data_IF_566595532438
#
_entry.id   IF_566595532438
#
_cell.length_a   1.000
_cell.length_b   1.000
_cell.length_c   1.000
_cell.angle_alpha   90.00
_cell.angle_beta   90.00
_cell.angle_gamma   90.00
#
_symmetry.space_group_name_H-M   'P 1'
#
loop_
_entity.id
_entity.type
_entity.pdbx_description
1 polymer ?
#
# COMPACT_ATOMS: atom_id res chain seq x y z
N UNK A 1 -16.38 -21.80 -5.91
CA UNK A 1 -17.16 -22.58 -4.48
C UNK A 1 -18.54 -23.14 -5.07
N UNK A 2 -18.47 -24.25 -4.87
CA UNK A 2 -20.10 -24.68 -5.75
C UNK A 2 -20.96 -24.63 -4.21
N UNK A 3 -22.29 -24.07 -4.11
CA UNK A 3 -22.98 -23.79 -3.43
C UNK A 3 -24.12 -24.39 -3.89
N UNK A 4 -24.87 -25.32 -3.10
CA UNK A 4 -26.38 -25.63 -3.46
C UNK A 4 -27.54 -25.76 -2.81
N UNK A 5 -28.13 -25.49 -2.99
CA UNK A 5 -29.81 -25.30 -2.26
C UNK A 5 -30.74 -26.65 -1.89
N UNK A 6 -31.03 -26.18 -0.66
CA UNK A 6 -31.92 -27.28 -0.29
C UNK A 6 -33.56 -26.82 -0.54
N UNK A 7 -34.58 -28.10 -1.48
CA UNK A 7 -36.00 -27.10 -1.21
C UNK A 7 -36.49 -27.76 -0.33
N UNK A 8 -37.79 -26.99 -0.10
CA UNK A 8 -38.64 -27.04 1.23
C UNK A 8 -39.09 -28.18 1.88
N UNK A 9 -38.77 -29.41 0.97
CA UNK A 9 -39.05 -30.99 1.24
C UNK A 9 -37.84 -31.35 2.18
N UNK A 10 -37.26 -31.00 1.72
CA UNK A 10 -35.52 -31.31 2.45
C UNK A 10 -35.14 -30.77 3.56
N UNK A 11 -35.54 -29.58 4.06
CA UNK A 11 -35.40 -28.67 4.99
C UNK A 11 -35.71 -29.45 6.03
N UNK A 12 -35.66 -29.60 7.56
CA UNK A 12 -36.02 -30.15 8.80
C UNK A 12 -35.78 -28.96 9.73
N UNK A 13 -37.19 -29.14 10.62
CA UNK A 13 -36.89 -28.43 11.96
C UNK A 13 -35.72 -28.53 12.93
N UNK A 14 -34.99 -27.51 13.23
CA UNK A 14 -33.83 -27.79 14.02
C UNK A 14 -32.51 -28.02 13.39
N UNK A 15 -32.70 -27.82 12.09
CA UNK A 15 -31.58 -27.95 11.16
C UNK A 15 -30.62 -26.37 11.32
N UNK A 16 -29.72 -26.36 11.08
CA UNK A 16 -28.79 -25.06 11.39
C UNK A 16 -27.45 -25.06 10.56
N UNK A 17 -27.15 -23.76 10.20
CA UNK A 17 -26.17 -23.53 9.39
C UNK A 17 -25.07 -22.10 10.06
N UNK A 18 -23.80 -22.28 9.53
CA UNK A 18 -22.96 -21.33 10.35
C UNK A 18 -22.32 -20.44 8.90
N UNK A 19 -21.76 -18.94 9.68
CA UNK A 19 -20.59 -19.05 8.56
C UNK A 19 -19.77 -17.85 9.50
N UNK A 20 -18.48 -17.96 9.14
CA UNK A 20 -17.07 -17.27 10.13
C UNK A 20 -16.93 -16.32 9.18
N UNK A 21 -16.81 -14.84 9.49
CA UNK A 21 -16.05 -13.85 8.45
C UNK A 21 -15.61 -12.81 9.28
N UNK A 22 -14.29 -12.75 9.27
CA UNK A 22 -13.68 -11.96 9.79
C UNK A 22 -13.90 -10.28 9.02
N UNK A 23 -14.59 -9.24 9.69
CA UNK A 23 -15.30 -8.12 9.43
C UNK A 23 -13.86 -7.17 9.76
N UNK A 24 -13.78 -6.08 8.31
CA UNK A 24 -12.51 -5.38 7.97
C UNK A 24 -13.26 -3.93 7.97
N UNK A 25 -12.44 -2.66 8.14
CA UNK A 25 -12.63 -1.60 7.68
C UNK A 25 -13.50 -1.43 6.38
N UNK A 26 -12.65 -1.89 5.27
CA UNK A 26 -12.63 -2.11 3.85
C UNK A 26 -14.31 -2.79 3.77
N UNK A 27 -14.87 -3.78 4.44
CA UNK A 27 -15.98 -4.30 4.50
C UNK A 27 -17.09 -2.64 4.85
N UNK A 28 -16.93 -2.10 5.73
CA UNK A 28 -17.90 -1.12 6.30
C UNK A 28 -17.55 0.25 5.20
N UNK A 29 -16.31 0.31 4.72
CA UNK A 29 -16.76 1.42 3.48
C UNK A 29 -17.23 0.51 1.96
N UNK A 30 -16.97 -0.21 1.89
CA UNK A 30 -18.28 -1.31 0.56
C UNK A 30 -19.95 -0.62 1.21
N UNK A 31 -19.68 -1.15 2.21
CA UNK A 31 -21.47 -0.67 2.50
C UNK A 31 -21.83 0.14 2.87
N UNK A 32 -21.29 1.44 3.31
CA UNK A 32 -21.26 2.58 3.11
C UNK A 32 -21.46 3.15 1.64
N UNK A 33 -20.62 2.95 0.66
CA UNK A 33 -20.94 2.69 -0.64
C UNK A 33 -22.10 2.32 -1.42
N UNK A 34 -22.68 1.01 -0.67
CA UNK A 34 -24.16 0.42 -0.70
C UNK A 34 -24.99 1.20 -0.78
N UNK A 35 -24.87 1.04 0.72
CA UNK A 35 -26.37 1.56 1.63
C UNK A 35 -26.31 3.15 1.75
N UNK A 36 -25.52 3.84 1.63
CA UNK A 36 -25.79 5.25 1.47
C UNK A 36 -25.21 6.11 3.01
N UNK A 37 -25.28 5.22 4.01
CA UNK A 37 -24.71 5.43 5.40
C UNK A 37 -23.63 6.03 5.61
N UNK A 38 -23.32 7.45 5.28
CA UNK A 38 -22.01 7.65 6.04
C UNK A 38 -21.54 8.09 7.12
N UNK A 39 -22.73 7.53 8.42
CA UNK A 39 -21.89 7.68 9.62
C UNK A 39 -20.56 7.64 9.82
N UNK A 40 -19.77 8.38 10.56
CA UNK A 40 -18.61 8.68 10.54
C UNK A 40 -17.89 7.62 11.60
N UNK A 41 -19.05 7.02 12.69
CA UNK A 41 -18.45 5.96 13.58
C UNK A 41 -18.41 4.93 12.99
N UNK A 42 -18.69 4.26 11.43
CA UNK A 42 -18.24 3.11 11.10
C UNK A 42 -16.86 3.16 9.83
N UNK A 43 -16.20 4.51 9.71
CA UNK A 43 -15.04 4.80 9.04
C UNK A 43 -13.71 5.02 9.88
N UNK A 44 -12.86 4.21 9.58
CA UNK A 44 -11.35 3.28 10.43
C UNK A 44 -10.86 4.94 10.67
N UNK A 45 -11.16 6.57 10.09
CA UNK A 45 -10.53 7.18 10.08
C UNK A 45 -11.32 8.17 11.04
N UNK A 46 -12.18 8.38 11.37
CA UNK A 46 -12.80 9.91 12.27
C UNK A 46 -13.01 8.66 13.64
N UNK A 47 -12.71 10.01 14.56
CA UNK A 47 -12.91 9.46 16.04
C UNK A 47 -14.31 10.10 16.10
N UNK A 48 -15.62 9.37 16.12
CA UNK A 48 -16.88 9.65 15.89
C UNK A 48 -17.43 9.59 16.98
N UNK A 49 -16.94 9.08 18.37
CA UNK A 49 -17.40 9.74 19.50
C UNK A 49 -16.70 10.89 20.63
N UNK A 50 -15.81 11.07 19.86
CA UNK A 50 -14.64 11.92 20.59
C UNK A 50 -14.01 11.56 21.92
N UNK A 51 -13.47 10.57 22.00
CA UNK A 51 -12.55 10.18 23.32
C UNK A 51 -11.71 9.96 22.89
N UNK A 52 -10.87 10.11 21.80
CA UNK A 52 -9.89 10.06 20.87
C UNK A 52 -9.16 9.13 20.72
N UNK A 53 -9.99 7.97 20.00
CA UNK A 53 -9.89 6.30 20.00
C UNK A 53 -10.12 6.71 18.44
N UNK A 54 -9.67 6.16 17.26
CA UNK A 54 -10.33 6.07 16.11
C UNK A 54 -11.11 4.88 16.26
N UNK A 55 -12.21 4.71 15.79
CA UNK A 55 -13.29 3.76 15.98
C UNK A 55 -13.96 3.32 14.09
N UNK A 56 -13.49 1.95 13.94
CA UNK A 56 -14.10 1.20 12.57
C UNK A 56 -15.63 1.11 13.42
N UNK A 57 -16.54 0.85 14.03
CA UNK A 57 -17.32 -0.28 14.58
C UNK A 57 -18.68 -0.31 13.13
N UNK A 58 -18.55 -1.74 13.46
CA UNK A 58 -19.67 -2.44 12.20
C UNK A 58 -20.69 -1.85 12.18
N UNK A 59 -21.57 -1.57 10.90
CA UNK A 59 -22.91 -0.79 11.12
C UNK A 59 -24.13 -1.96 11.50
N UNK A 60 -24.99 -1.85 11.98
CA UNK A 60 -25.58 -2.88 12.70
C UNK A 60 -26.38 -4.05 11.50
N UNK A 61 -26.35 -3.17 10.81
CA UNK A 61 -26.69 -3.63 9.24
C UNK A 61 -26.07 -4.22 8.46
N UNK A 62 -24.88 -3.90 8.41
CA UNK A 62 -23.78 -4.81 8.03
C UNK A 62 -23.67 -6.04 8.58
N UNK A 63 -23.68 -5.80 9.95
CA UNK A 63 -23.98 -7.46 10.88
C UNK A 63 -24.74 -8.39 10.69
N UNK A 64 -26.09 -7.60 10.55
CA UNK A 64 -27.26 -7.82 10.04
C UNK A 64 -27.31 -8.73 8.88
N UNK A 65 -26.83 -8.21 7.74
CA UNK A 65 -26.59 -8.33 6.10
C UNK A 65 -25.75 -9.95 6.09
N UNK A 66 -24.70 -10.44 7.27
CA UNK A 66 -24.16 -11.87 7.35
C UNK A 66 -25.44 -12.72 7.57
N UNK A 67 -26.18 -12.42 7.99
CA UNK A 67 -27.50 -13.76 7.84
C UNK A 67 -27.53 -13.69 6.69
N UNK A 68 -27.94 -12.53 5.70
CA UNK A 68 -28.29 -13.37 4.29
C UNK A 68 -27.56 -14.24 3.86
N UNK A 69 -26.00 -14.41 4.08
CA UNK A 69 -24.79 -14.64 3.40
C UNK A 69 -25.31 -16.44 4.03
N UNK A 70 -26.07 -16.31 5.68
CA UNK A 70 -26.31 -18.08 6.01
C UNK A 70 -27.13 -18.68 4.49
N UNK A 71 -28.38 -17.95 4.74
CA UNK A 71 -29.91 -17.54 4.10
C UNK A 71 -29.67 -18.49 2.91
N UNK A 72 -28.60 -17.76 2.13
CA UNK A 72 -28.42 -17.70 0.97
C UNK A 72 -27.97 -18.61 -0.40
N UNK A 73 -26.71 -18.65 0.80
CA UNK A 73 -25.60 -19.99 0.12
C UNK A 73 -25.39 -21.18 1.20
N UNK A 74 -26.52 -21.06 2.50
CA UNK A 74 -25.95 -22.34 3.07
C UNK A 74 -27.30 -23.13 3.76
N UNK A 75 -28.41 -22.16 3.99
CA UNK A 75 -29.87 -22.79 4.54
C UNK A 75 -30.86 -21.70 4.19
N UNK A 76 -31.59 -21.83 3.62
CA UNK A 76 -32.10 -23.49 2.63
C UNK A 76 -30.88 -22.93 1.82
N UNK A 77 -30.09 -22.16 1.05
CA UNK A 77 -28.86 -21.92 0.36
C UNK A 77 -29.71 -21.02 -1.34
N UNK A 78 -28.74 -21.36 -2.35
CA UNK A 78 -29.30 -20.86 -3.79
C UNK A 78 -30.95 -20.37 -4.07
N UNK A 79 -31.42 -19.40 -4.51
CA UNK A 79 -32.61 -18.88 -4.89
C UNK A 79 -33.71 -18.79 -3.90
N UNK A 80 -33.11 -18.60 -2.28
CA UNK A 80 -33.49 -18.32 -1.12
C UNK A 80 -34.37 -17.05 -1.35
N UNK A 81 -35.85 -17.00 -1.55
CA UNK A 81 -36.46 -15.58 -1.22
C UNK A 81 -36.48 -14.78 0.01
N UNK A 82 -36.09 -13.51 0.59
CA UNK A 82 -36.66 -13.25 1.56
C UNK A 82 -38.08 -12.46 1.90
N UNK A 83 -38.57 -12.67 2.79
CA UNK A 83 -39.87 -12.11 3.48
C UNK A 83 -40.16 -11.25 4.47
N UNK A 84 -39.47 -11.32 5.64
CA UNK A 84 -39.28 -10.82 6.51
C UNK A 84 -38.29 -11.11 7.34
N UNK A 85 -37.80 -9.88 8.26
CA UNK A 85 -36.90 -10.40 9.50
C UNK A 85 -37.18 -9.22 10.78
N UNK A 86 -37.06 -9.58 11.56
CA UNK A 86 -37.13 -9.15 13.05
C UNK A 86 -35.82 -8.88 13.17
N UNK A 87 -35.41 -7.75 13.77
CA UNK A 87 -33.77 -7.68 14.76
C UNK A 87 -33.45 -7.05 15.98
N UNK A 88 -32.74 -7.65 16.71
CA UNK A 88 -32.35 -6.56 18.28
C UNK A 88 -31.05 -6.61 18.18
N UNK A 89 -30.55 -5.63 18.50
CA UNK A 89 -29.25 -5.29 18.55
C UNK A 89 -28.87 -5.16 20.20
N UNK A 90 -27.83 -6.30 20.37
CA UNK A 90 -27.43 -6.40 21.72
C UNK A 90 -25.94 -5.73 22.44
N UNK A 91 -25.07 -5.80 21.19
CA UNK A 91 -23.43 -5.44 21.04
C UNK A 91 -23.32 -4.83 20.44
N UNK A 92 -21.85 -4.32 19.88
CA UNK A 92 -20.56 -3.33 18.88
C UNK A 92 -20.16 -4.84 18.72
N UNK A 93 -19.77 -4.54 17.40
CA UNK A 93 -18.88 -5.55 16.65
C UNK A 93 -17.66 -3.87 16.09
N UNK A 94 -16.27 -4.50 16.05
CA UNK A 94 -15.61 -3.26 15.49
C UNK A 94 -14.64 -4.32 14.32
N UNK A 95 -13.92 -3.39 13.13
CA UNK A 95 -12.79 -3.75 12.44
C UNK A 95 -11.98 -4.73 13.21
N UNK A 96 -11.43 -5.48 12.51
CA UNK A 96 -10.92 -6.47 12.56
C UNK A 96 -11.24 -7.91 14.33
N UNK A 97 -12.60 -7.75 14.19
CA UNK A 97 -13.10 -9.13 15.14
C UNK A 97 -14.06 -9.94 13.62
N UNK A 98 -13.81 -11.00 14.54
CA UNK A 98 -14.42 -12.71 13.72
C UNK A 98 -15.77 -12.03 13.99
N UNK A 99 -16.74 -12.83 13.05
CA UNK A 99 -18.36 -12.74 13.49
C UNK A 99 -18.61 -14.00 12.70
N UNK A 100 -19.20 -14.91 13.38
CA UNK A 100 -19.95 -15.91 13.57
C UNK A 100 -21.66 -16.07 13.26
N UNK A 101 -22.27 -16.00 12.00
CA UNK A 101 -23.80 -15.67 11.68
C UNK A 101 -24.30 -17.09 11.56
N UNK A 102 -25.16 -17.31 12.28
CA UNK A 102 -26.21 -18.80 12.56
C UNK A 102 -27.83 -18.65 12.24
N UNK A 103 -28.07 -19.50 11.34
CA UNK A 103 -29.70 -19.49 11.28
C UNK A 103 -30.08 -21.04 12.02
N UNK A 104 -31.23 -21.19 12.70
CA UNK A 104 -31.81 -22.90 12.88
C UNK A 104 -33.04 -22.24 12.58
N UNK A 105 -33.61 -23.87 11.89
CA UNK A 105 -35.39 -23.87 11.53
C UNK A 105 -35.75 -23.91 12.78
N UNK A 106 -36.89 -22.96 12.99
CA UNK A 106 -37.84 -23.10 14.46
C UNK A 106 -39.11 -23.76 13.61
N UNK A 107 -39.15 -23.07 12.51
CA UNK A 107 -40.59 -23.64 11.71
C UNK A 107 -41.01 -23.67 10.47
N UNK A 108 -41.65 -24.98 9.81
CA UNK A 108 -41.85 -25.00 8.69
C UNK A 108 -43.77 -24.41 8.11
N UNK A 109 -43.61 -23.71 7.06
CA UNK A 109 -44.78 -22.90 7.07
C UNK A 109 -45.81 -23.02 5.84
N UNK A 110 -46.80 -23.00 5.88
CA UNK A 110 -47.51 -23.32 4.38
C UNK A 110 -46.71 -22.32 3.16
N UNK A 111 -47.07 -22.96 1.85
CA UNK A 111 -46.71 -21.71 1.06
C UNK A 111 -45.27 -21.92 0.91
N UNK A 112 -44.20 -23.16 1.10
CA UNK A 112 -42.98 -23.44 0.69
C UNK A 112 -41.85 -22.31 2.10
N UNK A 113 -42.36 -22.06 2.94
CA UNK A 113 -41.67 -21.04 4.15
C UNK A 113 -41.13 -21.93 4.88
N UNK A 114 -40.11 -20.69 5.59
CA UNK A 114 -39.79 -21.23 6.81
C UNK A 114 -39.74 -19.88 7.39
N UNK A 115 -39.80 -20.47 8.71
CA UNK A 115 -39.59 -19.21 9.91
C UNK A 115 -37.69 -19.60 10.21
N UNK A 116 -36.58 -18.91 10.69
CA UNK A 116 -35.73 -19.16 10.95
C UNK A 116 -35.78 -18.20 12.30
N UNK A 117 -35.04 -18.80 13.34
CA UNK A 117 -34.11 -18.25 14.45
C UNK A 117 -32.78 -17.92 13.61
N UNK A 118 -32.34 -16.56 14.05
CA UNK A 118 -30.94 -15.51 13.34
C UNK A 118 -30.11 -15.45 14.42
N UNK A 119 -29.35 -15.66 14.70
CA UNK A 119 -28.12 -14.70 16.01
C UNK A 119 -26.76 -14.86 14.98
N UNK A 120 -26.36 -13.75 15.49
CA UNK A 120 -24.85 -13.33 15.12
C UNK A 120 -24.06 -12.79 16.20
N UNK A 121 -22.87 -13.73 16.50
CA UNK A 121 -21.83 -13.81 17.70
C UNK A 121 -20.48 -13.12 17.40
N UNK A 122 -20.06 -12.46 18.50
CA UNK A 122 -18.40 -12.46 18.32
C UNK A 122 -17.74 -13.79 18.57
N UNK A 123 -16.57 -14.17 18.08
CA UNK A 123 -16.25 -15.41 18.22
C UNK A 123 -15.35 -15.39 19.60
N UNK A 124 -14.59 -14.28 19.65
CA UNK A 124 -13.12 -13.75 20.81
C UNK A 124 -14.19 -14.07 22.55
N UNK A 125 -15.32 -13.63 22.21
CA UNK A 125 -15.93 -13.67 23.89
C UNK A 125 -17.22 -13.94 23.74
N UNK A 126 -17.91 -14.44 22.49
CA UNK A 126 -18.73 -15.46 22.34
C UNK A 126 -20.09 -13.94 22.71
N UNK A 127 -19.56 -13.05 22.65
CA UNK A 127 -20.51 -12.04 22.74
C UNK A 127 -22.04 -12.09 21.71
N UNK A 128 -23.12 -11.70 22.43
CA UNK A 128 -24.17 -11.67 21.49
C UNK A 128 -24.62 -10.60 20.29
N UNK A 129 -24.17 -10.40 19.49
CA UNK A 129 -24.49 -8.71 18.93
C UNK A 129 -25.46 -8.71 18.39
N UNK A 130 -26.53 -9.57 17.54
CA UNK A 130 -27.88 -9.07 17.35
C UNK A 130 -28.01 -10.59 17.51
N UNK A 131 -29.78 -10.67 17.57
CA UNK A 131 -30.80 -11.99 17.43
C UNK A 131 -32.02 -11.29 16.53
N UNK A 132 -33.00 -12.67 15.99
CA UNK A 132 -33.87 -12.00 15.21
C UNK A 132 -34.40 -13.52 15.01
N UNK A 133 -35.04 -12.78 14.39
CA UNK A 133 -36.25 -14.23 13.02
C UNK A 133 -36.41 -13.90 11.95
N UNK A 134 -36.24 -14.77 10.90
CA UNK A 134 -36.25 -14.52 9.31
C UNK A 134 -37.70 -15.39 8.96
N UNK A 135 -37.96 -14.64 7.89
CA UNK A 135 -39.01 -15.30 7.39
C UNK A 135 -38.86 -15.54 6.19
N UNK A 136 -38.30 -17.02 5.31
CA UNK A 136 -37.86 -16.85 3.92
C UNK A 136 -38.79 -18.26 3.22
N UNK A 137 -38.63 -17.94 1.93
CA UNK A 137 -39.29 -19.03 0.71
C UNK A 137 -38.40 -19.72 0.52
N UNK A 138 -38.22 -20.89 0.94
CA UNK A 138 -37.32 -21.74 0.60
C UNK A 138 -37.43 -22.39 -1.09
N UNK A 139 -36.42 -22.11 -2.18
CA UNK A 139 -36.26 -22.90 -3.23
C UNK A 139 -37.02 -23.63 -3.50
N UNK A 140 -37.94 -23.10 -4.68
CA UNK A 140 -38.74 -24.42 -5.57
C UNK A 140 -38.20 -25.31 -6.48
N UNK A 141 -36.79 -25.42 -6.80
CA UNK A 141 -35.86 -26.21 -7.38
C UNK A 141 -34.78 -26.04 -7.11
N UNK A 142 -33.83 -27.49 -7.21
CA UNK A 142 -32.62 -27.49 -6.67
C UNK A 142 -31.65 -26.59 -7.50
N UNK A 143 -30.59 -25.80 -7.26
CA UNK A 143 -29.70 -24.69 -7.51
C UNK A 143 -28.79 -24.95 -7.53
N UNK A 144 -27.45 -24.83 -8.10
CA UNK A 144 -25.96 -25.06 -7.73
C UNK A 144 -25.72 -23.95 -8.48
N UNK A 145 -24.83 -23.05 -7.29
CA UNK A 145 -24.22 -21.57 -8.47
C UNK A 145 -22.32 -21.58 -7.85
N UNK A 146 -22.24 -21.40 -8.42
CA UNK A 146 -20.50 -21.55 -8.95
C UNK A 146 -20.12 -19.78 -7.90
N UNK A 147 -19.80 -19.71 -6.46
CA UNK A 147 -19.40 -18.45 -6.47
C UNK A 147 -18.35 -17.15 -7.19
N UNK A 148 -17.54 -18.55 -8.10
CA UNK A 148 -16.29 -17.82 -9.03
C UNK A 148 -17.11 -17.13 -9.85
N UNK A 149 -18.50 -16.91 -9.82
CA UNK A 149 -18.71 -15.74 -11.24
C UNK A 149 -19.45 -14.25 -10.46
N UNK A 150 -19.06 -14.10 -9.17
CA UNK A 150 -19.17 -12.58 -8.94
C UNK A 150 -17.76 -12.04 -8.85
N UNK A 151 -18.16 -10.34 -9.10
CA UNK A 151 -17.05 -9.96 -9.81
C UNK A 151 -15.91 -9.10 -8.18
N UNK A 152 -15.33 -9.39 -8.05
CA UNK A 152 -14.47 -8.58 -6.92
C UNK A 152 -15.08 -7.06 -7.15
N UNK A 153 -14.95 -6.74 -5.61
CA UNK A 153 -14.37 -5.23 -5.82
C UNK A 153 -13.38 -4.72 -4.63
N UNK A 154 -12.39 -3.87 -5.19
CA UNK A 154 -11.46 -3.13 -4.51
C UNK A 154 -11.54 -2.15 -3.99
N UNK A 155 -11.26 -1.93 -2.83
CA UNK A 155 -11.22 -0.61 -2.26
C UNK A 155 -9.94 0.42 -2.92
N UNK A 156 -9.98 1.53 -3.09
CA UNK A 156 -9.06 2.90 -3.38
C UNK A 156 -8.49 3.58 -2.61
N UNK A 157 -7.78 2.76 -1.39
CA UNK A 157 -7.49 3.10 -0.05
C UNK A 157 -6.05 3.00 -0.03
N UNK A 158 -5.32 4.38 0.30
CA UNK A 158 -3.78 3.92 0.08
C UNK A 158 -3.51 3.61 1.96
N UNK A 159 -3.63 2.92 2.41
CA UNK A 159 -3.57 2.29 3.85
C UNK A 159 -1.99 2.06 4.74
N UNK A 160 -1.08 1.79 3.36
CA UNK A 160 0.46 1.58 3.61
C UNK A 160 0.65 3.37 4.08
N UNK A 161 0.56 3.83 2.96
CA UNK A 161 1.22 5.32 3.31
C UNK A 161 0.92 6.00 4.55
N UNK A 162 -0.46 5.91 4.62
CA UNK A 162 -0.84 6.27 6.30
C UNK A 162 -0.09 5.61 7.39
N UNK A 163 0.02 4.76 7.46
CA UNK A 163 1.14 3.82 8.22
C UNK A 163 2.39 4.23 8.01
N UNK A 164 3.29 4.64 7.15
CA UNK A 164 4.01 5.23 7.03
C UNK A 164 4.38 6.46 7.38
N UNK A 165 3.32 7.23 7.62
CA UNK A 165 2.79 8.00 8.19
C UNK A 165 3.18 8.60 9.75
N UNK A 166 2.35 7.55 10.01
CA UNK A 166 2.44 7.07 11.57
C UNK A 166 3.53 6.84 12.47
N UNK A 167 4.75 6.00 11.66
CA UNK A 167 5.95 5.85 11.48
C UNK A 167 6.53 6.51 11.78
N UNK A 168 6.39 7.44 10.85
CA UNK A 168 7.89 8.43 10.86
C UNK A 168 7.49 10.18 11.23
N UNK A 169 6.12 10.43 12.18
CA UNK A 169 5.39 11.44 12.69
C UNK A 169 6.44 11.59 14.38
N UNK A 170 6.93 10.74 14.50
CA UNK A 170 7.41 9.97 16.07
C UNK A 170 8.79 10.60 15.94
N UNK A 171 9.39 10.85 14.78
CA UNK A 171 10.91 11.02 14.49
C UNK A 171 11.30 12.54 14.68
N UNK A 172 12.61 12.59 14.92
CA UNK A 172 13.20 13.56 14.63
C UNK A 172 12.57 14.62 13.11
N UNK A 173 12.37 15.52 13.16
CA UNK A 173 11.87 16.05 11.84
C UNK A 173 13.34 16.16 11.17
N UNK A 174 13.12 15.40 9.81
CA UNK A 174 14.57 15.42 8.63
C UNK A 174 15.14 16.44 7.98
N UNK A 175 15.77 17.57 8.62
CA UNK A 175 16.88 18.20 8.33
C UNK A 175 16.62 18.23 6.63
N UNK A 176 16.34 19.00 5.29
CA UNK A 176 16.19 18.48 4.30
C UNK A 176 16.41 19.84 3.65
N UNK A 177 17.50 19.75 2.68
CA UNK A 177 17.67 20.78 1.79
C UNK A 177 16.86 20.68 0.70
N UNK A 178 15.66 21.88 0.47
CA UNK A 178 14.80 21.80 -0.49
C UNK A 178 15.48 22.90 -1.78
N UNK A 179 15.47 22.09 -2.88
CA UNK A 179 16.29 22.44 -4.29
C UNK A 179 15.22 23.06 -5.35
N UNK A 180 14.95 24.53 -5.41
CA UNK A 180 14.36 25.58 -6.22
C UNK A 180 13.32 25.35 -5.44
N UNK A 181 12.29 25.25 -4.63
CA UNK A 181 10.90 25.25 -4.79
C UNK A 181 10.31 26.60 -4.86
N UNK A 182 9.68 26.78 -6.05
CA UNK A 182 9.80 28.12 -7.05
C UNK A 182 8.56 28.23 -7.14
N UNK A 183 8.01 27.02 -7.27
CA UNK A 183 6.20 27.02 -8.00
C UNK A 183 5.61 26.24 -7.29
N UNK A 184 4.05 26.54 -6.70
CA UNK A 184 3.18 26.11 -5.83
C UNK A 184 3.22 24.97 -5.34
N UNK A 185 3.06 23.78 -6.78
CA UNK A 185 3.25 22.88 -6.40
C UNK A 185 4.37 22.28 -5.40
N UNK A 186 5.73 22.31 -6.38
CA UNK A 186 7.12 22.32 -5.06
C UNK A 186 6.86 22.22 -3.86
N UNK A 187 6.75 23.93 -3.45
CA UNK A 187 6.83 24.82 -2.56
C UNK A 187 5.76 23.88 -1.15
N UNK A 188 3.95 23.94 -1.89
CA UNK A 188 3.12 23.15 -1.26
C UNK A 188 3.54 21.59 -0.53
N UNK A 189 4.32 21.42 -1.29
CA UNK A 189 4.49 19.27 -0.43
C UNK A 189 5.65 19.56 0.33
N UNK A 190 6.50 20.47 0.42
CA UNK A 190 7.99 20.73 1.23
C UNK A 190 6.82 21.04 2.70
N UNK A 191 6.36 22.38 2.35
CA UNK A 191 5.56 22.65 3.71
C UNK A 191 4.14 22.25 4.18
N UNK A 192 3.68 20.79 3.82
CA UNK A 192 2.83 20.18 4.15
C UNK A 192 3.82 18.65 5.11
N UNK A 193 5.10 18.40 4.39
CA UNK A 193 5.72 17.65 5.10
C UNK A 193 6.18 18.04 6.21
N UNK A 194 6.49 19.42 6.58
CA UNK A 194 6.95 19.94 7.58
C UNK A 194 5.74 20.62 8.93
N UNK A 195 4.61 20.41 8.02
CA UNK A 195 3.38 20.31 8.52
C UNK A 195 3.07 19.17 10.09
N UNK A 196 3.40 17.91 8.93
CA UNK A 196 3.33 16.66 9.79
C UNK A 196 4.84 16.09 10.18
N UNK A 197 5.15 17.28 10.98
CA UNK A 197 6.68 16.78 11.40
C UNK A 197 7.30 16.17 10.81
N UNK A 198 7.66 15.62 9.11
CA UNK A 198 8.35 14.61 8.50
C UNK A 198 9.52 15.50 8.04
N UNK A 199 10.00 17.02 8.34
CA UNK A 199 10.97 17.58 7.29
C UNK A 199 10.76 18.71 8.45
N UNK A 200 12.44 19.41 8.27
CA UNK A 200 12.80 20.82 8.92
C UNK A 200 13.29 21.47 7.32
N UNK A 201 12.47 22.21 6.61
CA UNK A 201 12.93 22.05 5.21
C UNK A 201 13.83 23.41 5.20
N UNK A 202 15.24 23.26 4.43
CA UNK A 202 16.14 24.63 4.17
C UNK A 202 15.53 24.95 2.87
N UNK A 203 15.19 26.30 2.44
CA UNK A 203 14.86 26.41 0.94
C UNK A 203 15.48 27.20 0.35
N UNK A 204 16.09 26.49 -0.71
CA UNK A 204 17.25 27.13 -1.45
C UNK A 204 16.78 27.48 -3.18
N UNK A 205 17.23 28.59 -3.02
CA UNK A 205 16.29 29.05 -4.49
C UNK A 205 16.49 30.78 -4.87
N UNK A 206 15.09 31.17 -5.47
CA UNK A 206 14.99 32.81 -5.45
C UNK A 206 14.41 33.10 -4.82
N UNK A 207 14.79 34.20 -3.53
CA UNK A 207 14.00 34.07 -2.54
C UNK A 207 12.57 34.85 -3.36
N UNK A 208 12.65 35.80 -3.73
CA UNK A 208 11.46 36.39 -4.36
C UNK A 208 10.33 35.45 -5.55
N UNK A 209 10.83 34.09 -5.86
CA UNK A 209 10.10 33.77 -6.21
C UNK A 209 9.42 32.77 -5.17
N UNK A 210 9.86 32.13 -4.28
CA UNK A 210 9.66 31.63 -3.38
C UNK A 210 8.47 32.04 -2.83
N UNK A 211 8.88 33.13 -2.09
CA UNK A 211 8.13 34.09 -1.43
C UNK A 211 6.77 34.31 -2.19
N UNK A 212 6.52 34.53 -3.61
CA UNK A 212 5.89 34.65 -4.35
C UNK A 212 4.90 33.71 -4.30
N UNK A 213 5.36 32.05 -4.46
CA UNK A 213 5.10 30.81 -4.52
C UNK A 213 4.11 30.45 -3.10
N UNK A 214 4.58 31.28 -2.14
CA UNK A 214 3.76 30.89 -0.83
C UNK A 214 3.02 31.78 -0.27
N UNK A 215 2.91 33.15 -1.38
CA UNK A 215 1.80 34.11 -1.19
C UNK A 215 0.24 33.19 -2.40
N UNK A 216 0.44 33.31 -3.18
CA UNK A 216 -0.28 32.12 -3.73
C UNK A 216 -0.75 31.26 -3.26
N UNK A 217 -0.14 30.01 -2.52
CA UNK A 217 -0.76 29.54 -1.53
C UNK A 217 -0.91 29.93 -0.72
N UNK A 218 -1.32 31.20 -0.06
CA UNK A 218 -1.67 31.76 1.01
C UNK A 218 -1.12 31.00 2.19
N UNK A 219 -0.06 30.35 2.65
CA UNK A 219 0.68 29.78 3.16
C UNK A 219 2.12 30.56 3.77
N UNK A 220 2.08 30.54 4.85
CA UNK A 220 3.49 31.23 5.44
C UNK A 220 4.80 30.51 5.32
N UNK A 221 5.82 31.00 4.43
CA UNK A 221 7.12 30.51 4.65
C UNK A 221 8.36 30.92 5.84
N UNK A 222 8.07 32.57 6.41
CA UNK A 222 8.71 32.83 6.99
C UNK A 222 9.63 32.48 8.16
N UNK A 223 8.85 31.06 8.70
CA UNK A 223 9.45 30.51 9.83
C UNK A 223 10.75 29.58 9.51
N UNK A 224 10.39 28.80 7.94
CA UNK A 224 11.89 28.28 7.46
C UNK A 224 13.08 28.96 6.50
N UNK A 225 14.69 28.66 7.10
CA UNK A 225 15.41 29.48 6.46
C UNK A 225 15.30 29.32 5.03
N UNK A 226 15.83 30.55 4.29
CA UNK A 226 15.84 30.72 2.91
C UNK A 226 16.99 30.89 2.64
N UNK A 227 17.65 30.24 1.36
CA UNK A 227 19.17 30.27 1.00
C UNK A 227 19.28 30.93 -0.27
N UNK A 228 19.85 31.91 -0.28
CA UNK A 228 19.48 32.41 -1.70
C UNK A 228 20.38 31.65 -2.84
N UNK A 229 20.21 31.28 -3.81
CA UNK A 229 21.01 31.03 -5.18
C UNK A 229 20.21 31.77 -6.48
N UNK A 230 21.01 32.09 -7.04
CA UNK A 230 20.93 32.80 -8.71
C UNK A 230 20.53 31.77 -9.54
N UNK A 231 21.06 30.64 -10.00
CA UNK A 231 20.79 29.51 -10.53
C UNK A 231 20.23 28.26 -9.85
N UNK A 232 19.25 27.38 -10.85
CA UNK A 232 19.28 26.27 -10.46
C UNK A 232 20.50 24.94 -9.96
N UNK A 233 21.66 25.47 -10.87
CA UNK A 233 22.98 24.46 -10.76
C UNK A 233 23.55 25.24 -9.47
N UNK A 234 23.29 26.49 -9.02
CA UNK A 234 23.88 27.09 -7.54
C UNK A 234 23.20 26.57 -6.09
N UNK A 235 22.25 26.31 -6.58
CA UNK A 235 20.93 25.62 -5.58
C UNK A 235 21.35 24.56 -5.30
N UNK A 236 21.51 23.45 -6.14
CA UNK A 236 21.88 21.95 -6.32
C UNK A 236 23.13 21.71 -5.68
N UNK A 237 24.02 23.22 -5.96
CA UNK A 237 25.69 22.89 -5.00
C UNK A 237 25.56 23.53 -3.62
N UNK A 238 24.65 24.29 -3.64
CA UNK A 238 24.80 24.48 -2.21
C UNK A 238 23.80 23.42 -1.22
N UNK A 239 22.87 22.51 -1.58
CA UNK A 239 22.34 21.66 -1.27
C UNK A 239 23.30 20.60 -1.03
N UNK A 240 24.46 20.38 -2.20
CA UNK A 240 25.72 19.77 -1.95
C UNK A 240 26.39 19.70 -0.40
N UNK A 241 26.80 20.90 -0.57
CA UNK A 241 27.50 21.60 0.79
C UNK A 241 27.00 21.57 1.96
N UNK A 242 25.39 21.94 2.32
CA UNK A 242 24.73 21.53 3.10
C UNK A 242 24.80 20.13 4.20
N UNK A 243 24.95 19.17 3.05
CA UNK A 243 24.97 17.66 3.14
C UNK A 243 26.38 17.12 4.03
N UNK A 244 27.49 18.00 2.58
CA UNK A 244 28.48 17.28 3.49
C UNK A 244 29.07 18.39 4.63
N UNK A 245 28.40 19.35 5.38
CA UNK A 245 28.40 19.95 6.33
C UNK A 245 27.76 19.76 7.61
N UNK A 246 26.87 18.58 7.41
CA UNK A 246 25.93 17.91 7.98
C UNK A 246 24.91 18.74 8.32
N UNK A 247 24.54 19.76 7.63
CA UNK A 247 23.58 20.41 8.54
C UNK A 247 21.90 20.09 7.44
N UNK A 248 22.30 19.28 6.75
CA UNK A 248 21.07 18.65 5.63
C UNK A 248 20.83 16.84 5.99
N UNK A 249 19.94 16.32 6.32
CA UNK A 249 19.58 15.03 6.00
C UNK A 249 19.34 14.14 5.07
N UNK A 250 18.86 14.99 4.33
CA UNK A 250 18.26 14.98 2.79
C UNK A 250 17.95 16.10 2.27
N UNK A 251 17.82 15.17 0.75
CA UNK A 251 17.98 16.19 -0.59
C UNK A 251 16.30 16.43 -1.49
N UNK A 252 16.03 17.19 -1.49
CA UNK A 252 14.30 17.15 -1.61
C UNK A 252 14.52 17.89 -3.26
N UNK A 253 14.12 17.51 -4.53
CA UNK A 253 14.26 17.93 -5.76
C UNK A 253 12.97 19.16 -5.86
N UNK A 254 12.75 20.49 -5.95
CA UNK A 254 11.79 21.29 -6.29
C UNK A 254 11.00 21.47 -7.78
N UNK A 255 11.19 22.46 -8.16
CA UNK A 255 11.10 22.99 -9.74
C UNK A 255 12.06 23.18 -10.54
N UNK A 256 13.08 22.07 -10.77
CA UNK A 256 14.06 22.09 -11.39
C UNK A 256 14.00 20.66 -12.38
N UNK A 257 15.13 20.21 -13.34
CA UNK A 257 15.69 19.25 -13.82
C UNK A 257 16.25 18.41 -12.98
N UNK A 258 16.21 16.99 -12.92
CA UNK A 258 16.96 15.76 -12.53
C UNK A 258 17.86 16.08 -12.44
N UNK A 259 18.52 16.09 -13.83
CA UNK A 259 19.88 16.30 -14.13
C UNK A 259 20.96 17.32 -13.73
N UNK A 260 19.78 18.96 -13.25
CA UNK A 260 20.63 19.77 -13.10
C UNK A 260 20.85 19.79 -11.48
N UNK A 261 20.09 18.52 -10.73
CA UNK A 261 19.56 18.02 -9.54
C UNK A 261 21.28 17.13 -8.87
N UNK A 262 21.56 16.23 -9.97
CA UNK A 262 21.83 14.94 -9.50
C UNK A 262 23.73 15.20 -10.26
N UNK A 263 23.80 16.23 -11.27
CA UNK A 263 25.38 16.82 -11.53
C UNK A 263 26.18 17.45 -10.39
N UNK A 264 25.83 18.15 -9.72
CA UNK A 264 26.49 18.17 -8.54
C UNK A 264 27.08 16.93 -7.66
N UNK A 265 26.17 16.32 -7.40
CA UNK A 265 25.71 15.00 -6.34
C UNK A 265 26.84 14.27 -7.07
N UNK A 266 27.14 14.14 -8.36
CA UNK A 266 28.10 13.10 -8.81
C UNK A 266 29.60 13.81 -9.27
N UNK A 267 30.02 15.32 -8.60
CA UNK A 267 31.01 15.77 -8.32
C UNK A 267 31.86 14.10 -7.67
N UNK A 268 33.16 14.51 -8.16
CA UNK A 268 34.39 13.58 -7.56
C UNK A 268 34.76 13.86 -6.04
N UNK A 269 35.09 15.41 -5.99
CA UNK A 269 35.93 16.04 -4.92
C UNK A 269 35.03 16.38 -3.49
N UNK A 270 33.56 17.15 -4.18
CA UNK A 270 32.59 17.54 -3.51
C UNK A 270 31.41 16.93 -3.80
N UNK A 271 31.29 15.97 -3.99
CA UNK A 271 29.84 14.97 -4.46
C UNK A 271 29.33 14.42 -3.30
N UNK A 272 28.53 13.46 -3.38
CA UNK A 272 27.36 12.75 -2.44
C UNK A 272 28.46 11.27 -2.66
N UNK A 273 28.82 10.78 -3.50
CA UNK A 273 28.97 9.34 -3.52
C UNK A 273 29.97 8.72 -2.21
N UNK A 274 29.32 7.34 -2.15
CA UNK A 274 29.49 7.00 -1.00
C UNK A 274 30.27 5.78 -1.33
N UNK A 275 30.84 5.41 -2.85
CA UNK A 275 31.41 4.44 -3.14
C UNK A 275 30.09 3.41 -3.40
N UNK A 276 28.89 3.59 -3.50
CA UNK A 276 27.13 2.70 -4.04
C UNK A 276 26.79 3.92 -5.58
N UNK A 277 26.49 2.84 -6.16
CA UNK A 277 25.77 3.58 -6.99
C UNK A 277 24.09 4.31 -6.83
N UNK A 278 24.25 5.11 -7.90
CA UNK A 278 22.90 6.11 -7.50
C UNK A 278 21.97 5.26 -8.10
N UNK A 279 20.33 5.18 -7.26
CA UNK A 279 19.48 4.16 -7.89
C UNK A 279 18.28 4.61 -7.25
N UNK A 280 17.38 4.24 -8.25
CA UNK A 280 15.64 5.08 -7.91
C UNK A 280 15.04 3.87 -7.46
N UNK A 281 13.93 4.29 -5.86
CA UNK A 281 13.07 3.50 -5.95
C UNK A 281 11.76 3.99 -5.85
N UNK A 282 10.63 3.78 -6.54
CA UNK A 282 9.47 4.00 -6.23
C UNK A 282 8.75 2.89 -5.43
N UNK A 283 8.71 3.09 -3.67
CA UNK A 283 7.41 2.55 -3.26
C UNK A 283 6.19 2.73 -3.21
N UNK A 284 5.19 2.22 -4.20
CA UNK A 284 4.07 1.80 -4.04
C UNK A 284 2.99 1.48 -3.10
N UNK A 285 1.95 2.26 -3.17
CA UNK A 285 0.83 1.67 -2.29
C UNK A 285 -0.21 1.23 -3.29
N UNK A 286 -0.48 -0.10 -3.36
CA UNK A 286 -1.68 -0.39 -4.97
C UNK A 286 -2.41 -0.65 -4.16
N UNK A 287 -3.88 -0.41 -4.61
CA UNK A 287 -5.16 -0.85 -4.05
C UNK A 287 -5.28 -2.14 -4.13
N UNK A 288 -6.15 -3.37 -2.83
CA UNK A 288 -5.74 -4.48 -2.78
C UNK A 288 -4.22 -5.38 -2.69
N UNK A 289 -3.03 -4.69 -2.44
CA UNK A 289 -2.37 -5.20 -2.41
C UNK A 289 -2.07 -5.44 -0.49
N UNK A 290 -1.19 -6.46 -0.03
CA UNK A 290 -1.18 -6.53 1.35
C UNK A 290 -0.28 -6.28 1.77
N UNK A 291 0.92 -5.51 1.09
CA UNK A 291 2.08 -4.63 1.22
C UNK A 291 2.65 -3.56 0.05
N UNK A 292 3.43 -2.70 0.94
CA UNK A 292 4.01 -1.66 0.07
C UNK A 292 4.30 -2.59 -1.35
N UNK A 293 4.80 -2.01 -2.65
CA UNK A 293 5.34 -2.61 -4.13
C UNK A 293 6.64 -1.73 -4.03
N UNK A 294 7.66 -2.39 -4.01
CA UNK A 294 8.85 -1.59 -4.52
C UNK A 294 9.50 -1.88 -5.67
N UNK A 295 9.27 -0.60 -7.34
CA UNK A 295 10.29 -0.54 -8.33
C UNK A 295 10.75 0.04 -8.21
N UNK A 296 12.17 -0.45 -8.98
CA UNK A 296 13.23 -0.31 -8.95
C UNK A 296 14.25 -0.57 -10.50
N UNK A 297 14.85 -0.16 -10.98
CA UNK A 297 15.05 1.55 -10.78
C UNK A 297 14.63 2.54 -12.44
N UNK A 298 13.48 3.12 -12.15
CA UNK A 298 12.56 4.13 -12.85
C UNK A 298 13.11 5.25 -13.34
N UNK A 299 14.09 5.79 -12.80
CA UNK A 299 14.24 7.07 -13.14
C UNK A 299 15.77 7.16 -13.26
N UNK A 300 16.90 6.66 -13.14
CA UNK A 300 18.11 7.21 -13.34
C UNK A 300 18.81 5.60 -14.22
N UNK A 301 18.64 4.43 -13.68
CA UNK A 301 19.94 3.79 -14.68
C UNK A 301 19.23 3.32 -16.02
N UNK A 302 19.95 4.05 -17.09
CA UNK A 302 19.05 3.74 -18.59
C UNK A 302 18.96 2.08 -18.85
N UNK A 303 20.32 1.43 -18.62
CA UNK A 303 20.23 0.41 -18.90
C UNK A 303 21.68 -0.50 -17.88
N UNK A 304 21.23 -0.78 -16.78
CA UNK A 304 22.29 -0.59 -15.90
C UNK A 304 23.39 -2.54 -16.38
N UNK A 305 24.51 -2.05 -16.05
CA UNK A 305 25.21 -3.51 -16.20
C UNK A 305 24.90 -3.98 -14.84
N UNK A 306 25.65 -5.40 -14.52
CA UNK A 306 25.21 -6.49 -13.49
C UNK A 306 26.00 -5.87 -12.21
N UNK A 307 27.15 -4.92 -12.11
CA UNK A 307 27.50 -4.55 -10.58
C UNK A 307 26.62 -3.49 -10.34
N UNK A 308 25.87 -2.22 -10.94
CA UNK A 308 24.45 -1.31 -11.05
C UNK A 308 23.78 -1.82 -10.51
N UNK A 309 23.23 -3.56 -11.22
CA UNK A 309 21.82 -4.03 -10.53
C UNK A 309 21.45 -4.90 -9.41
N UNK A 310 23.57 -5.17 -8.86
CA UNK A 310 23.70 -5.31 -7.33
C UNK A 310 23.65 -4.33 -6.64
N UNK A 311 23.84 -3.20 -6.85
CA UNK A 311 23.29 -1.92 -5.95
C UNK A 311 21.67 -1.44 -6.38
N UNK A 312 21.08 -1.82 -7.16
CA UNK A 312 19.78 -1.30 -7.28
C UNK A 312 19.07 -2.51 -6.16
N UNK A 313 19.42 -3.69 -6.42
CA UNK A 313 18.69 -4.73 -5.39
C UNK A 313 18.75 -4.46 -4.07
N UNK A 314 20.31 -4.34 -3.61
CA UNK A 314 20.83 -4.07 -2.25
C UNK A 314 20.24 -2.40 -1.63
N UNK A 315 19.97 -1.25 -2.66
CA UNK A 315 19.32 -0.35 -1.96
C UNK A 315 18.21 -0.69 -2.43
N UNK A 316 17.20 -1.42 -2.77
CA UNK A 316 15.73 -1.56 -2.73
C UNK A 316 15.40 -2.40 -1.53
N UNK A 317 16.50 -3.12 -1.04
CA UNK A 317 16.16 -4.17 0.22
C UNK A 317 16.49 -3.61 1.51
N UNK A 318 17.65 -2.66 1.38
CA UNK A 318 17.64 -1.48 1.88
C UNK A 318 16.53 -0.82 2.56
N UNK A 319 15.88 -0.20 1.49
CA UNK A 319 14.71 0.45 1.72
C UNK A 319 13.11 -0.30 1.85
N UNK A 320 13.71 -1.44 1.70
CA UNK A 320 12.28 -1.94 2.53
C UNK A 320 12.31 -2.57 3.46
N UNK A 321 13.48 -3.00 4.06
CA UNK A 321 13.55 -2.59 5.96
C UNK A 321 13.23 -1.63 6.15
N UNK A 322 13.37 -0.86 5.87
CA UNK A 322 13.53 0.85 6.82
C UNK A 322 11.87 0.79 6.82
N UNK A 323 11.05 0.56 6.16
CA UNK A 323 9.84 0.58 5.94
C UNK A 323 8.65 -1.15 6.64
N UNK A 324 9.45 -1.66 7.04
CA UNK A 324 9.00 -2.51 8.30
C UNK A 324 8.98 -4.28 7.40
N UNK A 325 9.54 -3.94 5.98
CA UNK A 325 9.67 -5.72 5.19
C UNK A 325 10.64 -6.41 6.35
N UNK A 326 10.68 -6.96 7.41
CA UNK A 326 12.09 -7.88 8.13
C UNK A 326 13.09 -8.47 6.72
N UNK A 327 12.29 -9.11 6.44
CA UNK A 327 12.74 -10.32 4.72
C UNK A 327 12.13 -9.71 3.81
N UNK A 328 13.17 -9.15 2.90
CA UNK A 328 12.10 -8.73 1.42
C UNK A 328 12.67 -9.61 0.47
N UNK A 329 11.47 -10.20 -0.43
CA UNK A 329 11.41 -10.93 -1.26
C UNK A 329 11.97 -9.92 -2.54
N UNK A 330 12.96 -10.19 -3.46
CA UNK A 330 13.09 -8.99 -4.38
C UNK A 330 12.93 -10.30 -5.83
N UNK A 331 12.00 -9.82 -6.76
CA UNK A 331 12.01 -10.63 -7.33
C UNK A 331 12.60 -9.68 -8.74
N UNK A 332 13.88 -10.17 -9.15
CA UNK A 332 14.00 -9.85 -10.48
C UNK A 332 13.58 -10.24 -12.09
N UNK A 333 12.92 -9.38 -12.51
CA UNK A 333 12.04 -9.60 -13.40
C UNK A 333 12.95 -10.11 -14.75
N UNK A 334 12.06 -10.71 -15.46
CA UNK A 334 12.29 -11.15 -16.79
C UNK A 334 11.18 -11.23 -17.64
N UNK A 335 11.11 -11.13 -18.75
CA UNK A 335 10.46 -11.90 -20.12
C UNK A 335 9.81 -13.40 -19.87
N UNK A 336 10.56 -14.41 -18.86
CA UNK A 336 10.66 -15.60 -19.11
C UNK A 336 11.10 -16.33 -17.79
N UNK A 337 10.62 -17.28 -17.12
CA UNK A 337 11.40 -18.30 -15.95
C UNK A 337 12.54 -18.60 -15.98
N UNK A 338 12.96 -18.75 -17.05
CA UNK A 338 13.95 -20.32 -17.38
C UNK A 338 15.36 -19.11 -17.96
N UNK A 339 16.57 -19.30 -17.47
CA UNK A 339 17.40 -18.60 -17.82
C UNK A 339 18.02 -19.25 -19.28
N UNK A 340 18.20 -17.85 -19.84
CA UNK A 340 18.42 -18.12 -21.35
C UNK A 340 19.38 -17.29 -21.71
N UNK A 341 20.63 -17.39 -22.38
CA UNK A 341 21.34 -16.45 -22.75
C UNK A 341 20.54 -15.59 -24.31
N UNK A 342 19.98 -15.94 -24.68
CA UNK A 342 18.71 -14.64 -25.59
C UNK A 342 18.25 -13.84 -25.19
N UNK A 343 18.51 -14.07 -23.74
CA UNK A 343 17.12 -12.66 -23.14
C UNK A 343 18.79 -12.71 -22.10
N UNK A 344 19.75 -11.31 -22.09
CA UNK A 344 20.07 -10.85 -21.05
C UNK A 344 19.10 -10.70 -19.86
N UNK A 345 18.40 -10.36 -19.47
CA UNK A 345 18.14 -9.89 -17.88
C UNK A 345 17.18 -11.24 -17.49
N UNK A 346 17.33 -12.60 -18.04
CA UNK A 346 17.59 -13.30 -17.78
C UNK A 346 18.90 -14.10 -17.10
N UNK A 347 19.85 -13.86 -17.10
CA UNK A 347 21.26 -14.34 -16.80
C UNK A 347 21.29 -13.14 -15.50
N UNK A 348 21.23 -11.83 -15.95
CA UNK A 348 21.47 -10.84 -14.74
C UNK A 348 20.41 -11.27 -13.46
N UNK A 349 19.28 -11.83 -13.78
CA UNK A 349 18.43 -12.08 -12.59
C UNK A 349 19.05 -13.34 -11.79
N UNK A 350 19.10 -14.29 -12.39
CA UNK A 350 20.48 -15.88 -12.12
C UNK A 350 21.44 -15.50 -11.82
N UNK A 351 22.18 -14.50 -11.99
CA UNK A 351 23.32 -13.81 -11.39
C UNK A 351 22.65 -13.01 -10.00
N UNK A 352 22.07 -12.48 -10.45
CA UNK A 352 21.97 -11.67 -9.07
C UNK A 352 21.28 -12.70 -7.71
N UNK A 353 20.46 -13.50 -7.96
CA UNK A 353 19.92 -14.55 -7.15
C UNK A 353 21.22 -15.37 -6.73
N UNK A 354 21.87 -15.47 -7.44
CA UNK A 354 23.08 -16.40 -7.08
C UNK A 354 24.05 -15.56 -5.90
N UNK A 355 24.22 -14.05 -5.97
CA UNK A 355 24.88 -13.31 -5.58
C UNK A 355 24.74 -13.31 -3.80
N UNK A 356 23.12 -13.00 -3.89
CA UNK A 356 22.39 -13.04 -2.79
C UNK A 356 22.77 -14.34 -1.77
N UNK A 357 22.62 -15.71 -2.82
CA UNK A 357 23.12 -16.59 -2.03
C UNK A 357 24.22 -16.87 -1.26
N UNK A 358 25.04 -15.95 -1.95
CA UNK A 358 26.41 -15.86 -1.99
C UNK A 358 26.79 -15.24 -0.77
N UNK A 359 25.55 -14.75 -0.38
CA UNK A 359 26.07 -13.24 0.49
C UNK A 359 26.84 -12.18 -0.11
N UNK A 360 26.61 -11.67 -0.98
CA UNK A 360 27.08 -10.47 -1.86
C UNK A 360 26.30 -9.50 -1.79
N UNK A 361 24.67 -9.90 -2.10
CA UNK A 361 23.78 -8.89 -1.41
C UNK A 361 23.03 -9.87 -0.13
N UNK A 362 22.61 -8.61 0.40
CA UNK A 362 22.44 -9.12 2.05
C UNK A 362 20.92 -8.42 2.04
N UNK A 363 20.36 -8.79 4.03
CA UNK A 363 19.01 -8.92 4.24
C UNK A 363 18.13 -8.74 3.58
N UNK A 364 17.87 -9.47 2.00
CA UNK A 364 16.59 -9.69 1.48
C UNK A 364 16.70 -11.14 1.04
N UNK A 365 15.80 -11.92 0.55
CA UNK A 365 16.02 -13.32 -0.56
C UNK A 365 15.82 -12.61 -1.84
N UNK A 366 16.76 -13.00 -2.82
CA UNK A 366 16.55 -12.60 -4.19
C UNK A 366 16.12 -13.61 -5.13
N UNK A 367 15.53 -13.64 -6.03
CA UNK A 367 15.36 -14.68 -6.97
C UNK A 367 15.04 -14.31 -8.02
N UNK A 368 15.21 -15.10 -9.06
CA UNK A 368 14.77 -15.21 -10.53
C UNK A 368 15.52 -15.87 -11.54
N UNK A 369 15.41 -15.50 -12.76
CA UNK A 369 14.13 -14.43 -13.63
C UNK A 369 12.61 -14.76 -13.63
N UNK A 370 12.36 -14.00 -12.94
CA UNK A 370 10.61 -14.35 -12.97
C UNK A 370 9.97 -13.12 -14.03
N UNK A 371 9.11 -14.16 -14.41
CA UNK A 371 8.12 -12.61 -15.44
C UNK A 371 6.96 -12.24 -14.32
N UNK A 372 6.22 -11.06 -14.55
CA UNK A 372 5.27 -10.46 -13.91
C UNK A 372 4.54 -11.14 -13.02
N UNK A 373 3.98 -11.98 -13.68
CA UNK A 373 2.59 -12.92 -13.14
C UNK A 373 3.26 -13.81 -12.27
N UNK A 374 4.19 -13.94 -12.33
CA UNK A 374 4.93 -15.34 -11.12
C UNK A 374 5.70 -14.41 -10.21
N UNK A 375 5.57 -13.39 -10.66
CA UNK A 375 6.56 -12.51 -9.15
C UNK A 375 5.78 -12.29 -8.08
N UNK A 376 4.42 -12.01 -8.30
CA UNK A 376 3.30 -11.37 -7.57
C UNK A 376 2.12 -12.29 -7.38
N UNK A 377 1.88 -13.34 -8.31
CA UNK A 377 0.61 -13.85 -8.09
C UNK A 377 1.52 -15.59 -7.81
N UNK A 378 1.30 -16.53 -6.73
CA UNK A 378 1.07 -17.90 -6.03
C UNK A 378 0.30 -18.48 -6.48
N UNK A 379 -0.62 -18.52 -7.27
CA UNK A 379 -1.49 -19.26 -8.33
C UNK A 379 -0.61 -19.53 -9.54
N UNK A 380 -0.15 -18.41 -10.49
CA UNK A 380 0.52 -17.96 -11.62
C UNK A 380 2.03 -19.38 -11.35
N UNK A 381 2.73 -18.82 -10.09
CA UNK A 381 4.08 -19.33 -10.06
C UNK A 381 3.99 -20.90 -9.44
N UNK A 382 2.66 -21.15 -9.06
CA UNK A 382 2.26 -22.67 -8.74
C UNK A 382 2.08 -23.75 -10.29
N UNK A 383 1.26 -22.88 -11.05
CA UNK A 383 0.77 -23.29 -12.44
C UNK A 383 2.28 -23.81 -13.21
N UNK A 384 2.86 -23.01 -13.27
CA UNK A 384 4.81 -23.05 -13.83
C UNK A 384 5.38 -23.73 -13.08
N UNK A 385 5.23 -24.01 -12.13
CA UNK A 385 5.99 -25.17 -11.13
C UNK A 385 7.23 -24.72 -10.52
N UNK A 386 7.07 -23.23 -10.52
CA UNK A 386 8.54 -22.64 -10.03
C UNK A 386 7.94 -22.78 -8.13
N UNK A 387 9.61 -23.07 -8.08
CA UNK A 387 9.94 -23.55 -6.57
C UNK A 387 11.07 -22.33 -5.62
N UNK A 388 10.32 -21.24 -5.42
CA UNK A 388 11.13 -20.30 -4.77
C UNK A 388 9.96 -19.24 -3.09
N UNK A 389 10.68 -18.96 -2.55
CA UNK A 389 10.35 -18.33 -1.12
C UNK A 389 9.58 -16.70 -1.78
N UNK A 390 10.28 -16.64 -2.80
CA UNK A 390 9.99 -15.18 -4.12
C UNK A 390 9.15 -15.11 -4.61
N UNK A 391 9.11 -15.94 -5.40
CA UNK A 391 7.74 -16.17 -6.63
C UNK A 391 6.34 -16.14 -5.99
N UNK A 392 5.54 -15.87 -6.38
CA UNK A 392 3.93 -15.23 -6.17
C UNK A 392 4.08 -14.62 -4.81
N UNK A 393 5.11 -13.22 -3.87
CA UNK A 393 5.52 -13.03 -2.98
C UNK A 393 6.08 -11.81 -2.89
N UNK A 394 6.93 -11.76 -4.46
CA UNK A 394 8.09 -10.70 -4.32
C UNK A 394 7.43 -8.66 -4.13
N UNK A 395 8.22 -8.58 -2.58
CA UNK A 395 7.44 -7.47 -2.39
C UNK A 395 8.51 -5.74 -3.05
N UNK A 396 9.57 -6.16 -3.59
CA UNK A 396 10.63 -5.75 -4.62
C UNK A 396 10.23 -6.49 -5.77
N UNK A 397 10.31 -5.52 -6.67
CA UNK A 397 10.49 -5.69 -8.06
C UNK A 397 11.48 -4.73 -8.74
N UNK A 398 12.78 -5.66 -9.47
CA UNK A 398 13.87 -5.05 -9.96
C UNK A 398 13.48 -5.51 -11.34
N UNK A 399 13.25 -3.78 -12.37
CA UNK A 399 13.28 -4.58 -13.48
C UNK A 399 14.78 -4.73 -14.42
N UNK A 400 14.55 -4.94 -15.98
CA UNK A 400 15.49 -5.31 -16.93
C UNK A 400 16.18 -3.69 -16.91
N UNK A 401 15.74 -3.01 -16.97
CA UNK A 401 16.10 -1.60 -17.42
C UNK A 401 14.98 -0.42 -17.10
N UNK A 402 15.41 1.09 -17.32
CA UNK A 402 14.58 2.26 -17.35
C UNK A 402 13.34 2.03 -17.74
N UNK A 403 13.17 1.56 -19.18
CA UNK A 403 11.37 1.62 -19.91
C UNK A 403 10.58 0.56 -19.33
N UNK A 404 11.47 -0.30 -18.72
CA UNK A 404 10.57 -1.80 -18.10
C UNK A 404 9.84 -0.94 -16.61
N UNK A 405 10.72 -0.34 -16.00
CA UNK A 405 10.83 0.03 -14.45
C UNK A 405 9.51 1.41 -15.08
N UNK A 406 10.04 1.95 -15.14
CA UNK A 406 9.06 3.42 -15.52
C UNK A 406 7.88 2.84 -16.33
N UNK A 407 7.48 2.50 -17.44
CA UNK A 407 6.08 1.39 -17.48
C UNK A 407 5.48 0.90 -16.69
N UNK A 408 6.12 0.01 -15.72
CA UNK A 408 5.73 -0.69 -14.76
C UNK A 408 4.96 0.54 -13.53
N UNK A 409 5.68 1.25 -13.04
CA UNK A 409 5.65 2.28 -12.26
C UNK A 409 4.52 2.99 -12.51
N UNK A 410 4.12 3.80 -13.95
CA UNK A 410 2.94 4.58 -14.56
C UNK A 410 1.83 3.64 -14.80
N UNK A 411 1.88 2.58 -15.22
CA UNK A 411 0.99 1.46 -15.04
C UNK A 411 0.07 0.94 -13.72
N UNK A 412 1.36 0.93 -12.62
CA UNK A 412 0.43 1.21 -10.77
C UNK A 412 -0.01 2.11 -10.85
N UNK A 413 0.51 3.27 -11.32
CA UNK A 413 0.15 4.61 -10.60
C UNK A 413 -1.43 5.27 -11.32
N UNK A 414 -1.82 4.94 -12.35
CA UNK A 414 -3.15 5.50 -13.61
C UNK A 414 -4.10 4.55 -13.69
N UNK A 415 -3.10 3.27 -14.32
CA UNK A 415 -4.41 2.07 -14.42
C UNK A 415 -4.75 0.86 -12.92
N UNK A 416 -3.51 0.93 -12.19
CA UNK A 416 -4.20 0.24 -10.98
C UNK A 416 -4.75 1.19 -9.22
N UNK A 417 -4.52 2.51 -9.77
CA UNK A 417 -4.81 3.79 -8.77
C UNK A 417 -3.63 3.76 -7.64
N UNK A 418 -2.43 3.53 -8.31
CA UNK A 418 -1.49 2.92 -6.78
C UNK A 418 -1.27 4.38 -6.41
N UNK A 419 -0.56 4.74 -5.36
CA UNK A 419 0.19 5.90 -5.89
C UNK A 419 1.91 5.54 -4.84
N UNK A 420 2.84 6.22 -5.31
CA UNK A 420 4.39 5.96 -5.31
C UNK A 420 5.18 7.18 -4.49
N UNK A 421 5.36 6.79 -3.80
CA UNK A 421 6.78 7.95 -3.06
C UNK A 421 8.29 7.40 -3.85
N UNK A 422 8.85 8.28 -4.01
CA UNK A 422 10.28 8.48 -5.16
C UNK A 422 11.41 8.48 -4.42
N UNK A 423 12.18 7.80 -4.65
CA UNK A 423 13.62 8.42 -3.80
C UNK A 423 14.79 7.57 -4.91
N UNK A 424 15.47 8.45 -4.56
CA UNK A 424 17.01 7.91 -4.86
C UNK A 424 17.77 7.55 -3.93
N UNK A 425 18.95 6.84 -3.59
CA UNK A 425 19.42 6.18 -2.90
C UNK A 425 21.06 6.14 -3.32
N UNK A 426 21.87 5.28 -2.25
CA UNK A 426 23.18 5.08 -2.81
C UNK A 426 24.11 6.50 -2.83
N UNK A 427 23.00 7.82 -2.53
CA UNK A 427 24.28 8.64 -1.76
C UNK A 427 24.19 9.11 -0.15
N UNK A 428 25.10 10.06 0.48
CA UNK A 428 25.68 10.04 1.79
C UNK A 428 24.18 9.98 2.22
N UNK A 429 23.26 11.00 1.76
CA UNK A 429 22.07 11.03 2.15
C UNK A 429 20.44 10.60 1.21
N UNK A 430 19.21 10.19 1.61
CA UNK A 430 18.14 10.11 0.73
C UNK A 430 17.88 10.96 0.29
N UNK A 431 17.54 11.29 -1.20
CA UNK A 431 17.29 12.35 -2.09
C UNK A 431 15.41 12.16 -2.33
N UNK A 432 14.60 12.90 -1.91
CA UNK A 432 13.37 12.98 -2.86
C UNK A 432 13.20 13.58 -4.06
N UNK A 433 12.55 12.71 -4.61
CA UNK A 433 12.75 12.62 -6.17
C UNK A 433 11.10 12.63 -6.57
N UNK A 434 10.75 13.77 -6.46
CA UNK A 434 8.90 14.28 -6.76
C UNK A 434 9.27 14.45 -8.25
N UNK A 435 7.73 13.88 -8.90
CA UNK A 435 7.58 14.34 -10.27
C UNK A 435 6.17 15.18 -9.68
N UNK A 436 6.07 16.46 -10.91
CA UNK A 436 5.52 17.43 -10.91
C UNK A 436 3.89 17.34 -11.13
N UNK A 437 3.46 16.01 -11.23
CA UNK A 437 2.75 15.08 -11.26
C UNK A 437 1.84 14.13 -10.30
N UNK A 438 2.78 14.44 -9.43
CA UNK A 438 2.61 13.38 -8.12
C UNK A 438 1.54 14.12 -7.32
N UNK A 439 0.32 13.24 -6.40
CA UNK A 439 -0.28 13.75 -5.05
C UNK A 439 0.83 14.58 -4.41
N UNK A 440 -0.68 14.94 -3.29
CA UNK A 440 0.16 15.46 -1.97
C UNK A 440 0.46 14.46 -1.01
N UNK A 441 -0.18 13.79 -1.31
CA UNK A 441 -0.08 12.24 -0.40
C UNK A 441 1.31 11.43 -1.21
N UNK A 442 1.66 11.53 -2.08
CA UNK A 442 2.56 10.60 -2.84
C UNK A 442 4.08 11.67 -2.16
N UNK A 443 3.89 12.95 -2.39
CA UNK A 443 4.76 13.86 -1.81
C UNK A 443 4.73 13.78 -0.01
N UNK A 444 4.28 13.55 0.34
CA UNK A 444 4.34 13.40 2.14
C UNK A 444 5.31 12.04 2.42
N UNK A 445 4.48 10.88 1.51
CA UNK A 445 4.89 9.84 1.87
C UNK A 445 6.47 9.36 1.01
N UNK A 446 6.75 9.98 0.30
CA UNK A 446 8.47 10.34 -0.40
C UNK A 446 9.35 11.02 1.20
N UNK A 447 8.47 12.31 1.77
CA UNK A 447 9.08 12.65 3.23
C UNK A 447 9.09 11.38 3.85
N UNK A 448 7.71 10.75 4.24
CA UNK A 448 8.11 9.80 5.64
C UNK A 448 8.98 8.73 5.26
N UNK A 449 9.60 7.98 3.96
CA UNK A 449 10.15 7.11 3.66
C UNK A 449 11.63 7.67 3.79
N UNK A 450 11.73 8.71 3.10
CA UNK A 450 13.30 9.03 3.80
C UNK A 450 13.49 9.53 5.36
N UNK A 451 12.35 9.77 6.06
CA UNK A 451 12.84 10.04 7.17
C UNK A 451 13.58 8.63 7.75
N UNK A 452 12.43 7.78 7.98
CA UNK A 452 12.37 6.43 8.33
C UNK A 452 13.82 6.22 7.51
N UNK A 453 14.07 5.97 6.74
CA UNK A 453 15.11 5.12 6.47
C UNK A 453 16.58 6.12 6.60
N UNK A 454 16.40 7.30 6.77
CA UNK A 454 17.49 7.77 6.98
C UNK A 454 17.95 7.37 8.86
N UNK A 455 16.65 7.82 9.48
CA UNK A 455 16.85 7.52 11.33
C UNK A 455 17.27 5.87 11.18
N UNK A 456 16.83 5.00 10.64
CA UNK A 456 17.45 3.85 10.61
C UNK A 456 19.06 3.69 9.99
N UNK A 457 19.37 4.58 9.42
CA UNK A 457 20.91 4.41 9.08
C UNK A 457 21.92 5.24 9.80
N UNK A 458 21.03 5.96 10.86
CA UNK A 458 21.89 6.63 12.32
C UNK A 458 21.42 5.43 13.66
N UNK A 459 21.02 4.34 13.11
CA UNK A 459 20.44 3.54 14.60
C UNK A 459 19.30 4.21 15.37
N UNK A 460 18.59 5.24 14.89
CA UNK A 460 17.55 6.01 15.76
C UNK A 460 15.83 5.08 15.69
N UNK A 461 16.14 3.90 14.53
CA UNK A 461 15.00 3.10 14.55
C UNK A 461 15.13 2.25 14.68
N UNK A 462 14.52 0.89 15.45
CA UNK A 462 14.35 -0.65 15.01
C UNK A 462 15.43 -1.32 13.74
#
# INVERSE_FOLDING_TARGET
MILESRIWDEVEVGQSAELKRLCTADDFYVFAAASGNLNPVHLEAEDGDGDGQKEAYAPGMFVASLITAVLGNLLPGPGTLYRSQSLRFHDRASAGEELCARVEVIEKLEGGKLRLKTEVTRISDGALIVEGEAEVFAPKRHLKFDALEVPGLISQRHRHFEKLLEAAEPLPDLVTAVVCPEEPVSLDGAILAAEHRLIEPLLIGQPDRIMAAARELGRDVTRFEILPAETARDAARMAVQLVNEGRAGAVMKGHLHTDTLLKPMLDKNTGLRIGKRFTHVFVMDVPGVVHPLIVTDAAINIAPDLETKVHIVQNAIDVAISIGIEVPKVGVLSAVETVTPAIPSSLDAALLSKMAERGQIRGGEVDGPLAMDNAVDLAAARTKGIRSNVAGRAEVLVAPGIDSANMLAKQLAYISHAEGAGLMLGAKVPVILNSRSDSPMARLASCAVASIHYHRLLGECP
#
